data_IF_009374051459
#
_entry.id   IF_009374051459
#
_cell.length_a   1.000
_cell.length_b   1.000
_cell.length_c   1.000
_cell.angle_alpha   90.00
_cell.angle_beta   90.00
_cell.angle_gamma   90.00
#
_symmetry.space_group_name_H-M   'P 1'
#
loop_
_entity.id
_entity.type
_entity.pdbx_description
1 polymer ?
#
# COMPACT_ATOMS: atom_id res chain seq x y z
N UNK A 1 4.60 7.11 1.26
CA UNK A 1 4.60 6.03 0.20
C UNK A 1 5.03 5.23 1.22
N UNK A 2 6.04 4.96 1.51
CA UNK A 2 6.52 3.42 2.83
C UNK A 2 5.70 3.59 4.24
N UNK A 3 5.30 4.99 4.47
CA UNK A 3 4.43 5.18 5.77
C UNK A 3 3.69 4.91 5.70
N UNK A 4 2.67 5.02 4.57
CA UNK A 4 1.28 4.51 4.56
C UNK A 4 1.55 2.57 4.36
N UNK A 5 2.40 2.11 3.68
CA UNK A 5 2.86 0.31 3.71
C UNK A 5 3.17 0.38 5.63
N UNK A 6 3.72 0.64 5.86
CA UNK A 6 4.22 0.20 6.96
C UNK A 6 3.32 -0.01 8.02
N UNK A 7 2.20 1.60 8.06
CA UNK A 7 0.51 1.93 9.03
C UNK A 7 -0.09 0.80 8.65
N UNK A 8 -0.48 0.06 7.71
CA UNK A 8 -1.20 -0.76 6.72
C UNK A 8 -0.78 -2.21 7.91
N UNK A 9 0.45 -2.46 7.92
CA UNK A 9 1.45 -3.47 8.31
C UNK A 9 1.05 -3.61 9.78
N UNK A 10 1.40 -2.65 10.77
CA UNK A 10 1.09 -2.28 12.01
C UNK A 10 -0.44 -2.87 12.47
N UNK A 11 -1.31 -2.27 11.57
CA UNK A 11 -2.95 -2.45 11.68
C UNK A 11 -3.60 -3.46 11.19
N UNK A 12 -2.92 -4.48 10.32
CA UNK A 12 -3.22 -5.72 10.27
C UNK A 12 -2.17 -6.33 11.61
N UNK A 13 -1.33 -6.70 11.66
CA UNK A 13 -0.33 -7.10 12.61
C UNK A 13 -1.27 -7.21 14.00
N UNK A 14 -1.66 -6.24 14.34
CA UNK A 14 -2.75 -5.56 15.80
C UNK A 14 -3.71 -6.53 15.45
N UNK A 15 -4.62 -5.91 14.24
CA UNK A 15 -6.02 -7.04 14.16
C UNK A 15 -5.78 -8.54 14.42
N UNK A 16 -4.54 -9.34 13.83
CA UNK A 16 -3.95 -10.51 13.72
C UNK A 16 -4.40 -10.62 15.15
N UNK A 17 -3.32 -10.02 16.07
CA UNK A 17 -3.03 -10.21 17.75
C UNK A 17 -4.50 -9.95 18.67
N UNK A 18 -4.92 -9.01 18.27
CA UNK A 18 -6.58 -9.27 18.91
C UNK A 18 -7.66 -9.69 18.50
N UNK A 19 -7.65 -10.17 17.55
CA UNK A 19 -8.60 -11.50 16.63
C UNK A 19 -7.74 -13.06 17.44
N UNK A 20 -6.58 -13.08 17.37
CA UNK A 20 -6.21 -14.26 18.20
C UNK A 20 -6.18 -14.57 19.82
N UNK A 21 -5.88 -13.14 20.16
CA UNK A 21 -6.05 -13.17 21.86
C UNK A 21 -7.44 -13.18 22.72
N UNK A 22 -8.15 -12.58 21.83
CA UNK A 22 -9.44 -12.18 21.93
C UNK A 22 -10.53 -13.16 21.37
N UNK A 23 -10.70 -13.56 19.90
CA UNK A 23 -12.11 -13.90 19.42
C UNK A 23 -11.29 -15.40 18.51
N UNK A 24 -11.13 -16.30 19.71
CA UNK A 24 -10.76 -17.51 19.03
C UNK A 24 -11.91 -18.12 18.28
N UNK A 25 -12.67 -17.62 17.84
CA UNK A 25 -13.42 -18.55 16.87
C UNK A 25 -13.56 -17.82 15.37
N UNK A 26 -12.49 -16.94 15.40
CA UNK A 26 -13.02 -15.90 13.86
C UNK A 26 -11.53 -16.37 13.19
N UNK A 27 -11.62 -17.08 12.80
CA UNK A 27 -10.11 -18.00 11.91
C UNK A 27 -10.58 -17.28 10.40
N UNK A 28 -11.43 -17.29 9.65
CA UNK A 28 -11.61 -16.40 8.58
C UNK A 28 -10.93 -15.26 8.33
N UNK A 29 -10.93 -14.54 9.94
CA UNK A 29 -10.73 -13.48 9.59
C UNK A 29 -9.19 -12.89 9.92
N UNK A 30 -8.73 -13.94 10.90
CA UNK A 30 -7.34 -13.94 10.93
C UNK A 30 -6.37 -14.56 9.53
N UNK A 31 -7.22 -15.67 8.86
CA UNK A 31 -6.17 -15.79 8.01
C UNK A 31 -7.05 -14.72 6.24
N UNK A 32 -7.80 -13.71 6.41
CA UNK A 32 -8.34 -12.88 5.74
C UNK A 32 -6.98 -12.19 5.83
N UNK A 33 -6.82 -11.56 7.34
CA UNK A 33 -5.63 -10.37 7.67
C UNK A 33 -4.24 -11.05 7.12
N UNK A 34 -4.41 -12.19 7.41
CA UNK A 34 -2.65 -13.27 7.10
C UNK A 34 -2.45 -12.72 5.29
N UNK A 35 -3.24 -13.00 4.56
CA UNK A 35 -3.70 -12.85 3.39
C UNK A 35 -3.14 -11.13 3.05
N UNK A 36 -3.86 -9.92 3.44
CA UNK A 36 -3.33 -8.86 3.37
C UNK A 36 -1.92 -8.74 3.75
N UNK A 37 -1.06 -9.18 5.09
CA UNK A 37 -0.24 -8.73 5.52
C UNK A 37 0.97 -9.48 4.34
N UNK A 38 1.00 -10.69 3.64
CA UNK A 38 1.40 -11.47 2.46
C UNK A 38 1.33 -10.40 1.57
N UNK A 39 0.42 -9.65 1.21
CA UNK A 39 0.28 -8.95 -0.11
C UNK A 39 0.98 -7.58 0.26
N UNK A 40 0.94 -6.86 1.27
CA UNK A 40 1.47 -5.89 2.07
C UNK A 40 3.22 -6.31 1.96
N UNK A 41 3.45 -7.53 2.46
CA UNK A 41 5.32 -7.76 2.22
C UNK A 41 5.68 -7.95 1.06
N UNK A 42 4.88 -8.32 -0.27
CA UNK A 42 5.35 -8.55 -1.70
C UNK A 42 5.56 -6.81 -2.28
N UNK A 43 4.37 -6.11 -1.88
CA UNK A 43 4.23 -4.63 -2.29
C UNK A 43 5.56 -4.06 -1.97
N UNK A 44 6.20 -4.21 -0.42
CA UNK A 44 7.00 -3.61 0.06
C UNK A 44 8.23 -3.80 -0.49
N UNK A 45 8.32 -5.70 -0.55
CA UNK A 45 9.98 -5.80 -1.51
C UNK A 45 9.98 -5.32 -2.60
N UNK A 46 9.19 -4.90 -3.33
CA UNK A 46 9.30 -4.23 -4.52
C UNK A 46 9.52 -2.90 -4.45
N UNK A 47 8.90 -2.40 -3.73
CA UNK A 47 8.99 -0.50 -3.51
C UNK A 47 10.33 -0.78 -2.67
N UNK A 48 11.02 -1.50 -2.05
CA UNK A 48 12.66 -1.58 -1.85
C UNK A 48 13.96 -1.79 -2.91
N UNK A 49 13.09 -2.77 -3.72
CA UNK A 49 13.72 -2.86 -4.88
C UNK A 49 13.60 -1.91 -5.90
N UNK A 50 12.64 -1.00 -6.23
CA UNK A 50 12.87 0.28 -6.80
C UNK A 50 13.71 1.11 -5.99
N UNK A 51 14.25 1.40 -4.93
CA UNK A 51 14.66 2.24 -4.25
C UNK A 51 16.21 1.92 -3.83
N UNK A 52 16.28 1.07 -4.18
CA UNK A 52 18.02 0.28 -4.16
C UNK A 52 18.66 0.13 -5.64
N UNK A 53 17.32 0.47 -6.39
CA UNK A 53 17.64 0.97 -7.66
C UNK A 53 18.54 1.85 -7.65
N UNK A 54 19.58 2.45 -9.08
CA UNK A 54 20.15 4.03 -8.91
C UNK A 54 19.12 4.75 -9.67
N UNK A 55 18.81 5.91 -9.07
CA UNK A 55 17.65 7.32 -9.40
C UNK A 55 17.63 7.17 -10.88
N UNK A 56 18.94 7.63 -11.58
CA UNK A 56 18.85 7.33 -13.37
C UNK A 56 18.48 6.20 -13.94
N UNK A 57 18.64 5.39 -13.61
CA UNK A 57 18.47 3.61 -14.11
C UNK A 57 16.72 3.94 -14.29
N UNK A 58 16.06 3.69 -12.70
CA UNK A 58 14.91 3.77 -12.55
C UNK A 58 14.35 4.78 -13.58
N UNK A 59 14.52 6.03 -13.22
CA UNK A 59 14.05 7.01 -14.04
C UNK A 59 13.93 7.04 -15.39
N UNK A 60 15.49 6.65 -16.26
CA UNK A 60 15.82 6.10 -17.64
C UNK A 60 14.61 4.40 -18.35
N UNK A 61 14.35 3.73 -17.51
CA UNK A 61 13.95 2.11 -17.71
C UNK A 61 12.05 2.35 -17.61
N UNK A 62 11.71 3.12 -16.49
CA UNK A 62 10.39 2.71 -16.00
C UNK A 62 9.79 4.61 -16.03
N UNK A 63 10.73 5.66 -15.99
CA UNK A 63 9.90 6.93 -15.74
C UNK A 63 9.84 7.44 -14.79
N UNK A 64 9.03 6.57 -13.55
CA UNK A 64 8.55 6.92 -12.38
C UNK A 64 8.54 5.25 -11.29
N UNK A 65 8.79 5.43 -10.26
CA UNK A 65 8.90 4.55 -9.47
C UNK A 65 7.09 3.76 -9.32
N UNK A 66 6.37 4.67 -9.68
CA UNK A 66 4.92 4.39 -9.90
C UNK A 66 4.88 3.44 -11.40
N UNK A 67 5.32 3.72 -12.08
CA UNK A 67 5.27 3.16 -13.34
C UNK A 67 5.82 1.50 -13.39
N UNK A 68 7.48 1.41 -12.61
CA UNK A 68 8.19 0.52 -11.92
C UNK A 68 7.08 -0.40 -11.32
N UNK A 69 6.28 -0.07 -10.40
CA UNK A 69 5.35 -0.93 -9.40
C UNK A 69 4.33 -1.37 -10.34
N UNK A 70 3.84 -0.65 -11.09
CA UNK A 70 2.98 -0.75 -12.33
C UNK A 70 3.23 -2.58 -13.21
N UNK A 71 4.32 -2.28 -13.38
CA UNK A 71 4.99 -3.43 -14.20
C UNK A 71 5.76 -4.58 -13.24
N UNK A 72 5.62 -4.22 -12.21
CA UNK A 72 6.83 -5.52 -11.48
C UNK A 72 5.34 -6.32 -10.22
N UNK A 73 4.42 -5.18 -10.00
CA UNK A 73 3.01 -6.30 -9.00
C UNK A 73 2.09 -6.75 -10.14
N UNK A 74 1.43 -7.60 -9.36
CA UNK A 74 0.44 -8.20 -9.99
C UNK A 74 -0.37 -7.04 -10.53
N UNK A 75 -1.52 -7.34 -11.11
CA UNK A 75 -2.51 -6.59 -11.28
C UNK A 75 -3.12 -6.51 -9.83
N UNK A 76 -3.53 -7.74 -8.91
CA UNK A 76 -4.48 -7.57 -8.06
C UNK A 76 -3.68 -6.71 -6.25
N UNK A 77 -2.33 -6.99 -6.97
CA UNK A 77 -1.57 -6.21 -5.52
C UNK A 77 -1.51 -4.64 -5.96
N UNK A 78 -1.12 -4.48 -7.18
CA UNK A 78 -1.21 -3.06 -7.79
C UNK A 78 -2.97 -2.53 -7.51
N UNK A 79 -3.65 -2.93 -7.56
CA UNK A 79 -4.78 -2.58 -7.61
C UNK A 79 -4.95 -1.87 -5.63
N UNK A 80 -4.76 -3.21 -5.03
CA UNK A 80 -4.64 -3.09 -3.84
C UNK A 80 -3.71 -2.12 -3.14
N UNK A 81 -2.43 -1.45 -3.81
CA UNK A 81 -1.66 -0.43 -3.89
C UNK A 81 -2.54 0.66 -4.01
N UNK A 82 -2.71 0.63 -4.73
CA UNK A 82 -3.86 2.20 -5.23
C UNK A 82 -4.58 2.24 -4.73
N UNK A 83 -5.24 1.48 -3.95
CA UNK A 83 -6.38 1.81 -2.56
C UNK A 83 -5.80 2.09 -1.30
N UNK A 84 -4.60 2.20 -1.33
CA UNK A 84 -4.10 2.77 0.18
C UNK A 84 -3.11 3.65 0.14
N UNK A 85 -3.40 4.38 -1.52
CA UNK A 85 -2.93 5.80 -1.16
C UNK A 85 -4.21 6.40 -0.96
N UNK A 86 -3.74 7.27 -0.24
CA UNK A 86 -5.15 8.51 0.42
C UNK A 86 -5.20 9.34 -1.08
N UNK A 87 -6.85 9.19 -1.34
CA UNK A 87 -7.32 9.76 -2.40
C UNK A 87 -6.64 11.46 -2.28
N UNK A 88 -5.93 11.83 -2.54
CA UNK A 88 -5.58 13.19 -2.84
C UNK A 88 -7.21 13.75 -3.46
N UNK A 89 -7.70 14.04 -2.90
CA UNK A 89 -9.04 15.02 -2.97
C UNK A 89 -8.63 16.44 -3.70
N UNK A 90 -9.00 16.35 -4.79
CA UNK A 90 -8.63 18.26 -5.08
C UNK A 90 -9.02 18.72 -4.20
N UNK A 91 -8.50 19.78 -3.25
CA UNK A 91 -8.94 21.12 -2.48
C UNK A 91 -10.07 21.88 -3.60
N UNK A 92 -11.24 21.84 -3.98
CA UNK A 92 -12.09 22.63 -5.02
C UNK A 92 -11.85 23.81 -4.07
N UNK A 93 -10.99 24.98 -4.09
CA UNK A 93 -10.90 26.02 -3.52
C UNK A 93 -12.03 26.89 -3.62
N UNK A 94 -13.22 26.61 -3.12
CA UNK A 94 -14.28 27.39 -3.46
C UNK A 94 -13.65 28.98 -3.51
N UNK A 95 -13.27 29.31 -4.32
CA UNK A 95 -12.61 31.26 -5.06
C UNK A 95 -14.57 31.49 -4.00
N UNK A 96 -14.71 32.14 -3.25
CA UNK A 96 -16.13 32.85 -2.70
C UNK A 96 -16.29 34.39 -3.47
N UNK A 97 -16.58 33.95 -4.52
CA UNK A 97 -16.82 35.51 -5.01
C UNK A 97 -17.64 36.68 -4.27
N UNK A 98 -16.98 37.62 -3.98
CA UNK A 98 -17.16 38.19 -3.05
C UNK A 98 -17.54 39.17 -4.26
N UNK A 99 -18.91 39.24 -4.06
CA UNK A 99 -20.11 40.24 -4.93
C UNK A 99 -19.65 41.69 -4.37
#
# INVERSE_FOLDING_TARGET
>A
MIWTLNKAIAVNTARIFVYTVFMSGDINTIKQCRTRLNRLSRIVSQVRSAQMMHPSLLTSEYGSVTDYLRAHLSTSDYRYFVSLQPTVTPVHVLVAKTA
#
